data_IF_486775003363
#
_entry.id   IF_486775003363
#
_cell.length_a   1.000
_cell.length_b   1.000
_cell.length_c   1.000
_cell.angle_alpha   90.00
_cell.angle_beta   90.00
_cell.angle_gamma   90.00
#
_symmetry.space_group_name_H-M   'P 1'
#
loop_
_entity.id
_entity.type
_entity.pdbx_description
1 polymer ?
#
# COMPACT_ATOMS: atom_id res chain seq x y z
N UNK A 1 8.72 -4.35 -18.08
CA UNK A 1 9.04 -4.72 -17.31
C UNK A 1 10.63 -5.00 -16.95
N UNK A 2 11.16 -5.40 -15.82
CA UNK A 2 12.10 -4.76 -15.38
C UNK A 2 12.60 -5.32 -14.25
N UNK A 3 14.14 -5.33 -13.89
CA UNK A 3 14.46 -5.41 -12.60
C UNK A 3 15.36 -4.12 -12.07
N UNK A 4 15.70 -3.36 -11.46
CA UNK A 4 17.17 -2.93 -10.65
C UNK A 4 17.35 -3.57 -10.05
N UNK A 5 18.92 -3.33 -9.85
CA UNK A 5 19.78 -3.59 -8.56
C UNK A 5 20.05 -2.36 -7.31
N UNK A 6 19.19 -2.32 -6.03
CA UNK A 6 19.59 -1.51 -5.25
C UNK A 6 20.99 -1.52 -4.57
N UNK A 7 21.22 -0.22 -3.57
CA UNK A 7 22.86 -0.02 -3.22
C UNK A 7 23.44 -0.60 -2.28
N UNK A 8 22.66 -1.81 -1.92
CA UNK A 8 22.61 -3.17 -0.83
C UNK A 8 22.53 -4.26 -1.35
N UNK A 9 22.48 -4.33 -3.39
CA UNK A 9 22.73 -5.80 -3.87
C UNK A 9 21.33 -6.35 -3.81
N UNK A 10 20.45 -5.73 -3.61
CA UNK A 10 18.70 -6.15 -3.73
C UNK A 10 18.08 -6.25 -5.00
N UNK A 11 17.61 -7.05 -5.62
CA UNK A 11 16.61 -6.51 -7.61
C UNK A 11 15.30 -6.33 -6.79
N UNK A 12 15.11 -5.46 -7.35
CA UNK A 12 13.72 -4.70 -6.93
C UNK A 12 12.93 -4.94 -8.74
N UNK A 13 12.06 -5.75 -8.53
CA UNK A 13 11.09 -5.92 -9.95
C UNK A 13 10.21 -4.83 -9.74
N UNK A 14 10.09 -4.50 -11.20
CA UNK A 14 8.52 -3.32 -11.65
C UNK A 14 8.15 -3.68 -12.95
N UNK A 15 6.86 -3.37 -12.96
CA UNK A 15 6.02 -2.81 -14.31
C UNK A 15 5.97 -1.67 -14.74
N UNK A 16 6.27 -1.38 -16.01
CA UNK A 16 6.54 -0.14 -16.92
C UNK A 16 5.92 -0.14 -18.11
N UNK A 17 4.46 0.05 -17.85
CA UNK A 17 3.66 0.78 -19.19
C UNK A 17 2.93 1.94 -19.35
N UNK A 18 2.21 1.75 -21.00
CA UNK A 18 1.92 3.29 -20.83
C UNK A 18 3.01 4.35 -21.31
N UNK A 19 2.29 5.41 -21.24
CA UNK A 19 3.10 7.24 -21.67
C UNK A 19 2.83 8.12 -21.14
N UNK A 20 3.15 9.04 -20.96
CA UNK A 20 2.79 10.19 -19.76
C UNK A 20 2.96 10.76 -18.98
N UNK A 21 1.96 10.79 -17.80
CA UNK A 21 2.26 11.65 -16.64
C UNK A 21 2.87 10.20 -15.77
N UNK A 22 3.53 10.07 -14.84
CA UNK A 22 4.14 8.85 -14.51
C UNK A 22 3.30 8.75 -12.83
N UNK A 23 2.56 7.11 -12.52
CA UNK A 23 1.90 6.84 -11.69
C UNK A 23 2.83 5.66 -11.46
N UNK A 24 3.42 6.18 -9.85
CA UNK A 24 3.71 4.68 -8.85
C UNK A 24 3.00 4.46 -8.42
N UNK A 25 2.85 3.31 -8.04
CA UNK A 25 1.66 1.98 -7.21
C UNK A 25 2.42 1.15 -6.04
N UNK A 26 2.36 1.58 -4.57
CA UNK A 26 3.08 0.72 -3.73
C UNK A 26 1.98 -0.20 -3.25
N UNK A 27 1.85 -1.54 -3.25
CA UNK A 27 1.03 -2.35 -3.11
C UNK A 27 1.12 -2.95 -1.36
N UNK A 28 0.25 -3.30 -0.88
CA UNK A 28 -0.56 -3.68 0.41
C UNK A 28 0.43 -4.64 0.70
N UNK A 29 0.94 -4.85 2.56
CA UNK A 29 1.59 -6.13 2.85
C UNK A 29 0.28 -7.31 2.82
N UNK A 30 0.46 -8.61 2.52
CA UNK A 30 2.02 -9.09 1.68
C UNK A 30 1.58 -9.20 0.34
N UNK A 31 1.36 -8.51 -0.45
CA UNK A 31 0.97 -8.63 -2.06
C UNK A 31 2.20 -7.81 -2.84
N UNK A 32 1.77 -7.90 -3.90
CA UNK A 32 2.81 -7.93 -5.15
C UNK A 32 2.33 -6.61 -5.79
N UNK A 33 3.59 -6.15 -7.00
CA UNK A 33 2.50 -5.14 -8.39
C UNK A 33 1.47 -5.95 -8.61
N UNK A 34 0.86 -7.18 -8.53
CA UNK A 34 0.12 -7.70 -9.37
C UNK A 34 -1.00 -7.27 -8.77
N UNK A 35 -1.32 -6.44 -7.63
CA UNK A 35 -2.22 -6.22 -6.60
C UNK A 35 -2.47 -4.86 -7.56
N UNK A 36 -2.38 -4.21 -8.46
CA UNK A 36 -2.81 -2.98 -9.00
C UNK A 36 -2.98 -3.86 -10.44
N UNK A 37 -2.99 -4.75 -11.02
CA UNK A 37 -3.47 -5.17 -12.68
C UNK A 37 -4.51 -4.27 -12.92
N UNK A 38 -5.34 -4.04 -12.52
CA UNK A 38 -6.99 -3.24 -12.83
C UNK A 38 -6.39 -2.00 -13.24
N UNK A 39 -6.00 -1.05 -11.99
CA UNK A 39 -5.13 -0.10 -12.42
C UNK A 39 -4.57 0.27 -13.45
N UNK A 40 -3.17 -0.60 -13.42
CA UNK A 40 -2.54 -0.59 -14.20
C UNK A 40 -2.80 -0.45 -16.07
N UNK A 41 -4.16 -1.19 -16.10
CA UNK A 41 -4.35 -1.83 -17.05
C UNK A 41 -5.94 -0.55 -17.87
N UNK A 42 -6.12 0.33 -16.75
CA UNK A 42 -6.92 1.52 -16.77
C UNK A 42 -6.15 2.86 -17.34
N UNK A 43 -5.34 3.19 -16.48
CA UNK A 43 -5.15 4.33 -16.01
C UNK A 43 -3.89 4.78 -17.45
N UNK A 44 -3.26 3.60 -18.42
CA UNK A 44 -2.80 3.90 -19.85
C UNK A 44 -3.72 4.67 -20.75
N UNK A 45 -4.91 3.96 -20.58
CA UNK A 45 -5.82 3.96 -22.05
C UNK A 45 -6.52 5.49 -21.25
N UNK A 46 -5.70 6.18 -20.27
CA UNK A 46 -6.48 7.69 -20.13
C UNK A 46 -5.30 8.36 -20.41
N UNK A 47 -3.66 7.85 -20.84
CA UNK A 47 -3.21 8.67 -21.22
C UNK A 47 -1.54 9.10 -20.01
N UNK A 48 -1.73 7.94 -19.54
CA UNK A 48 -0.53 7.71 -17.92
C UNK A 48 0.30 6.56 -18.34
N UNK A 49 1.43 6.96 -17.91
CA UNK A 49 2.73 5.88 -17.66
C UNK A 49 2.56 5.31 -16.39
N UNK A 50 2.28 3.96 -15.84
CA UNK A 50 2.15 3.00 -14.63
C UNK A 50 3.14 2.65 -14.52
N UNK A 51 3.59 2.50 -13.41
CA UNK A 51 4.36 1.54 -12.48
C UNK A 51 4.43 0.80 -11.71
N UNK A 52 4.54 -0.26 -10.82
CA UNK A 52 3.96 -1.09 -10.18
C UNK A 52 5.02 -1.88 -9.72
N UNK A 53 6.24 -1.79 -8.80
CA UNK A 53 6.94 -2.61 -8.15
C UNK A 53 6.85 -3.84 -7.38
N UNK A 54 7.50 -4.49 -6.99
CA UNK A 54 7.02 -5.64 -5.61
C UNK A 54 8.32 -5.49 -4.56
N UNK A 55 7.32 -4.94 -3.63
CA UNK A 55 8.93 -4.63 -2.85
C UNK A 55 9.48 -5.22 -2.21
N UNK A 56 10.82 -5.59 -1.96
CA UNK A 56 11.94 -6.46 -1.46
C UNK A 56 11.05 -7.58 -0.36
N UNK A 57 11.75 -8.74 -0.73
CA UNK A 57 10.84 -9.98 -0.34
C UNK A 57 9.72 -10.34 -0.27
N UNK A 58 9.06 -9.10 -1.58
CA UNK A 58 7.39 -9.88 -2.31
C UNK A 58 7.35 -10.13 -3.35
N UNK A 59 6.59 -11.09 -3.75
CA UNK A 59 6.64 -11.27 -5.08
C UNK A 59 7.69 -11.76 -5.88
N UNK A 60 8.17 -10.76 -6.75
CA UNK A 60 9.63 -11.65 -7.93
C UNK A 60 11.09 -10.44 -7.36
N UNK A 61 11.11 -9.89 -6.38
CA UNK A 61 11.99 -9.05 -5.67
C UNK A 61 12.54 -9.87 -5.20
N UNK A 62 14.11 -9.68 -4.51
CA UNK A 62 14.55 -10.67 -3.77
C UNK A 62 14.10 -10.87 -2.44
N UNK A 63 13.96 -12.25 -2.12
CA UNK A 63 13.75 -12.30 -0.89
C UNK A 63 15.14 -12.76 -0.12
N UNK A 64 14.94 -11.56 0.82
CA UNK A 64 16.05 -10.92 1.87
C UNK A 64 16.12 -11.75 3.31
N UNK A 65 16.53 -11.36 4.10
CA UNK A 65 16.37 -12.17 5.24
C UNK A 65 16.37 -10.58 6.44
N UNK A 66 16.55 -9.77 6.00
CA UNK A 66 16.68 -8.16 6.09
C UNK A 66 16.09 -7.36 5.91
N UNK A 67 16.50 -6.24 6.27
CA UNK A 67 16.01 -4.68 5.18
C UNK A 67 14.35 -4.83 5.43
N UNK A 68 13.50 -5.23 6.30
CA UNK A 68 11.83 -5.30 6.23
C UNK A 68 11.50 -4.16 7.25
N UNK A 69 11.66 -2.72 6.99
CA UNK A 69 11.10 -2.20 7.40
C UNK A 69 11.06 -0.67 6.51
N UNK A 70 10.14 0.57 7.22
CA UNK A 70 9.74 1.38 5.83
C UNK A 70 10.61 1.98 5.32
N UNK A 71 12.12 2.18 5.84
CA UNK A 71 13.14 2.93 5.36
C UNK A 71 14.01 2.47 4.39
N UNK A 72 14.27 1.24 4.21
CA UNK A 72 14.05 0.26 3.06
C UNK A 72 12.91 0.48 2.20
N UNK A 73 11.97 0.04 2.23
CA UNK A 73 11.38 0.38 1.75
C UNK A 73 10.90 1.51 0.86
N UNK A 74 11.56 2.87 1.61
CA UNK A 74 10.99 3.67 0.58
C UNK A 74 12.65 4.39 -0.16
N UNK A 75 13.86 3.95 0.45
CA UNK A 75 15.20 3.77 -0.39
C UNK A 75 14.92 2.63 -1.86
N UNK A 76 14.44 1.69 -1.32
CA UNK A 76 14.10 0.97 -3.05
C UNK A 76 12.95 1.76 -3.89
N UNK A 77 11.84 2.18 -3.11
CA UNK A 77 10.88 3.11 -3.98
C UNK A 77 11.66 4.25 -4.71
N UNK A 78 12.82 4.89 -3.84
CA UNK A 78 14.01 6.27 -4.69
C UNK A 78 14.64 5.39 -5.75
N UNK A 79 15.47 4.07 -5.98
CA UNK A 79 15.63 3.04 -6.39
C UNK A 79 15.00 2.90 -7.84
N UNK A 80 13.76 3.02 -8.08
CA UNK A 80 12.81 2.60 -8.88
C UNK A 80 12.91 3.96 -9.37
N UNK A 81 12.34 5.13 -8.94
CA UNK A 81 11.86 6.40 -9.58
C UNK A 81 12.98 6.66 -10.37
N UNK A 82 14.44 6.66 -9.48
CA UNK A 82 15.15 7.37 -9.67
C UNK A 82 16.21 6.24 -11.26
N UNK A 83 15.48 5.25 -11.12
CA UNK A 83 16.28 4.79 -12.22
C UNK A 83 15.72 4.90 -13.70
N UNK A 84 13.95 5.06 -13.22
CA UNK A 84 13.33 5.50 -14.47
C UNK A 84 13.24 6.87 -14.86
N UNK A 85 14.08 7.30 -14.04
CA UNK A 85 14.19 9.10 -13.93
C UNK A 85 12.35 9.76 -14.44
N UNK A 86 11.75 9.24 -13.41
CA UNK A 86 10.41 9.69 -13.16
C UNK A 86 10.53 11.34 -12.87
N UNK A 87 9.92 12.00 -12.74
CA UNK A 87 9.30 13.29 -12.74
C UNK A 87 8.03 13.66 -12.62
N UNK A 88 7.72 14.35 -11.95
CA UNK A 88 6.46 14.62 -11.79
C UNK A 88 5.33 13.68 -11.91
N UNK A 89 5.97 12.62 -10.60
CA UNK A 89 5.04 11.29 -10.48
C UNK A 89 3.42 11.37 -9.41
N UNK A 90 2.83 10.58 -9.68
CA UNK A 90 1.72 10.64 -8.93
C UNK A 90 1.98 9.14 -8.13
N UNK A 91 2.24 9.02 -6.49
CA UNK A 91 2.27 8.11 -5.79
C UNK A 91 1.28 7.80 -5.41
N UNK A 92 0.90 6.44 -5.93
CA UNK A 92 -0.32 5.96 -5.22
C UNK A 92 -0.05 4.85 -4.12
N UNK A 93 -0.03 4.65 -2.82
CA UNK A 93 0.16 3.58 -1.84
C UNK A 93 -1.55 3.22 -1.32
N UNK A 94 -1.20 1.60 -1.27
CA UNK A 94 -2.25 1.18 -0.22
C UNK A 94 -2.30 0.33 0.22
N UNK A 95 -2.72 0.16 1.70
CA UNK A 95 -2.39 0.01 2.76
C UNK A 95 -0.88 0.28 3.54
N UNK A 96 0.03 -0.69 3.45
CA UNK A 96 1.42 -0.68 3.94
C UNK A 96 1.94 0.34 2.77
N UNK A 97 1.48 0.08 1.65
CA UNK A 97 2.09 0.91 0.62
C UNK A 97 2.06 2.49 0.39
N UNK A 98 0.50 3.12 1.39
CA UNK A 98 0.71 4.13 1.71
C UNK A 98 1.79 4.55 2.65
N UNK A 99 2.11 3.91 3.69
CA UNK A 99 3.08 4.29 4.51
C UNK A 99 4.34 4.13 3.65
N UNK A 100 4.58 3.36 3.24
CA UNK A 100 5.98 3.54 2.16
C UNK A 100 6.28 4.86 1.20
N UNK A 101 4.36 5.35 0.65
CA UNK A 101 4.80 6.29 -0.02
C UNK A 101 4.93 7.88 1.08
N UNK A 102 4.18 8.04 1.98
CA UNK A 102 5.01 8.96 2.71
C UNK A 102 6.29 8.48 3.67
N UNK A 103 6.90 7.68 3.92
CA UNK A 103 8.46 7.89 3.85
C UNK A 103 8.82 7.71 2.79
N UNK A 104 8.80 7.41 1.85
CA UNK A 104 9.73 7.93 0.44
C UNK A 104 9.63 9.43 0.74
N UNK A 105 8.73 9.68 0.34
CA UNK A 105 8.01 11.60 0.49
C UNK A 105 8.87 12.23 1.47
N UNK A 106 8.91 11.72 2.88
CA UNK A 106 9.80 12.52 3.94
C UNK A 106 11.29 12.07 3.77
N UNK A 107 11.80 11.06 3.36
CA UNK A 107 13.06 10.92 2.73
C UNK A 107 13.86 11.07 2.04
N UNK A 108 13.04 11.51 0.99
CA UNK A 108 13.78 11.50 0.01
C UNK A 108 13.24 12.93 -0.97
N UNK A 109 12.24 13.80 -0.41
CA UNK A 109 11.88 14.70 -0.68
C UNK A 109 10.72 14.99 -1.28
N UNK A 110 10.33 15.71 -2.55
CA UNK A 110 9.38 16.16 -3.46
C UNK A 110 9.40 16.93 -4.26
N UNK A 111 10.83 16.70 -5.09
CA UNK A 111 11.19 17.40 -6.56
C UNK A 111 10.95 16.64 -7.60
N UNK A 112 10.61 15.00 -7.32
CA UNK A 112 9.82 14.41 -8.49
C UNK A 112 8.46 14.04 -8.30
N UNK A 113 7.61 14.54 -6.99
CA UNK A 113 6.13 14.10 -6.61
C UNK A 113 5.87 15.21 -6.98
N UNK A 114 4.53 15.07 -7.56
CA UNK A 114 3.35 15.84 -8.52
C UNK A 114 2.02 15.44 -6.94
N UNK A 115 1.54 15.01 -6.80
CA UNK A 115 0.48 14.41 -5.95
C UNK A 115 1.32 13.03 -5.45
N UNK A 116 0.51 12.60 -4.31
CA UNK A 116 0.12 11.22 -3.78
C UNK A 116 -1.28 11.19 -3.53
N UNK A 117 -1.60 9.48 -3.12
CA UNK A 117 -2.72 9.14 -2.94
C UNK A 117 -2.90 8.14 -1.92
N UNK A 118 -3.15 8.14 -0.74
CA UNK A 118 -3.08 6.80 0.13
C UNK A 118 -4.55 6.46 0.38
N UNK A 119 -4.49 4.85 0.00
CA UNK A 119 -5.83 4.35 0.07
C UNK A 119 -6.03 3.38 1.19
N UNK A 120 -6.92 3.28 1.90
CA UNK A 120 -6.70 2.49 3.47
C UNK A 120 -5.48 2.42 3.75
N UNK A 121 -4.90 3.42 3.74
CA UNK A 121 -3.78 3.35 4.55
C UNK A 121 -3.37 3.55 5.76
N UNK A 122 -1.84 2.64 6.50
CA UNK A 122 -1.64 2.44 7.58
C UNK A 122 -0.95 3.69 8.14
N UNK A 123 -0.59 4.77 7.93
CA UNK A 123 -0.84 5.86 8.38
C UNK A 123 -2.02 6.49 9.13
N UNK A 124 -1.61 7.72 10.55
CA UNK A 124 -0.95 7.88 11.13
C UNK A 124 0.71 6.48 11.70
N UNK A 125 -0.39 5.72 12.58
CA UNK A 125 0.12 5.06 13.15
C UNK A 125 -0.66 3.88 13.58
N UNK A 126 -0.59 2.80 13.47
CA UNK A 126 -1.79 1.81 13.73
C UNK A 126 -1.56 0.82 14.96
N UNK A 127 -0.56 0.44 15.60
CA UNK A 127 -0.35 0.26 17.50
C UNK A 127 -0.61 1.07 18.04
N UNK A 128 -1.25 0.63 18.90
CA UNK A 128 -1.47 1.75 20.23
C UNK A 128 -0.69 2.08 21.21
N UNK A 129 -0.66 3.38 21.48
CA UNK A 129 0.24 3.98 22.43
C UNK A 129 -0.17 5.03 23.21
N UNK A 130 0.26 5.46 23.80
CA UNK A 130 -0.05 7.03 24.49
C UNK A 130 0.05 7.94 23.68
N UNK A 131 0.50 8.07 22.55
CA UNK A 131 0.45 9.37 21.63
C UNK A 131 -0.98 8.53 20.48
N UNK A 132 -1.05 7.56 20.28
CA UNK A 132 -2.01 6.39 19.27
C UNK A 132 -3.20 6.23 20.14
N UNK A 133 -4.15 6.43 21.39
CA UNK A 133 -4.75 5.63 21.90
C UNK A 133 -6.05 4.96 21.01
N UNK A 134 -6.76 5.08 20.31
CA UNK A 134 -6.98 4.61 19.41
C UNK A 134 -6.93 3.55 18.51
N UNK A 135 -5.40 3.57 18.36
CA UNK A 135 -4.72 2.12 17.86
C UNK A 135 -4.78 0.52 18.14
N UNK A 136 -4.90 -0.10 17.53
CA UNK A 136 -4.95 -1.69 17.50
C UNK A 136 -3.74 -1.90 18.90
N UNK A 137 -4.33 -2.66 19.86
CA UNK A 137 -3.39 -3.59 20.65
C UNK A 137 -2.24 -3.97 20.25
N UNK A 138 -1.06 -3.91 20.49
CA UNK A 138 0.09 -4.69 20.07
C UNK A 138 0.27 -6.08 19.80
N UNK A 139 -0.58 -6.79 20.90
CA UNK A 139 -1.16 -8.24 20.87
C UNK A 139 -2.12 -8.49 19.51
N UNK A 140 -2.42 -8.16 18.80
CA UNK A 140 -3.07 -7.91 17.45
C UNK A 140 -2.06 -8.31 16.64
N UNK A 141 -1.15 -7.75 16.32
CA UNK A 141 0.14 -7.70 15.47
C UNK A 141 1.04 -8.86 15.96
N UNK A 142 0.93 -8.81 17.06
CA UNK A 142 2.01 -10.37 18.06
C UNK A 142 1.16 -11.33 17.40
N UNK A 143 -0.28 -11.45 17.26
CA UNK A 143 -0.78 -12.67 17.03
C UNK A 143 -0.72 -12.66 15.32
N UNK A 144 -0.92 -11.92 14.43
CA UNK A 144 -0.33 -11.84 12.94
C UNK A 144 0.95 -12.66 12.87
N UNK A 145 2.09 -12.17 13.56
CA UNK A 145 3.41 -12.98 13.55
C UNK A 145 2.85 -14.39 13.68
N UNK A 146 2.44 -14.51 14.83
CA UNK A 146 2.11 -15.53 15.77
C UNK A 146 1.58 -16.75 14.07
N UNK A 147 0.59 -16.37 13.71
CA UNK A 147 -0.12 -16.90 12.33
C UNK A 147 0.87 -17.22 11.01
N UNK A 148 1.47 -15.94 10.67
CA UNK A 148 2.80 -16.45 9.83
C UNK A 148 4.07 -17.11 10.31
N UNK A 149 4.01 -17.66 11.56
CA UNK A 149 4.96 -18.08 11.50
C UNK A 149 4.29 -19.63 11.83
N UNK A 150 3.34 -20.03 12.39
CA UNK A 150 2.51 -21.19 12.48
C UNK A 150 2.01 -21.81 11.53
N UNK A 151 1.95 -21.33 10.40
CA UNK A 151 1.23 -21.66 8.89
C UNK A 151 -0.04 -20.69 7.92
N UNK A 152 1.35 -19.72 7.36
CA UNK A 152 0.94 -18.70 6.44
C UNK A 152 -0.15 -18.53 5.94
N UNK A 153 -0.23 -19.95 4.96
CA UNK A 153 -1.25 -20.23 3.72
C UNK A 153 -2.37 -20.34 4.70
N UNK A 154 -2.84 -21.23 5.33
CA UNK A 154 -3.90 -20.81 5.74
C UNK A 154 -4.30 -19.27 6.58
N UNK A 155 -4.15 -18.73 7.47
CA UNK A 155 -3.95 -17.30 7.80
C UNK A 155 -4.28 -16.45 6.89
N UNK A 156 -3.49 -16.60 5.37
CA UNK A 156 -3.68 -15.52 4.52
C UNK A 156 -5.39 -16.32 3.64
N UNK A 157 -5.35 -17.39 4.00
CA UNK A 157 -6.66 -18.03 3.16
C UNK A 157 -7.77 -16.99 3.84
N UNK A 158 -7.78 -17.30 5.11
CA UNK A 158 -8.88 -16.68 5.87
C UNK A 158 -9.05 -14.94 5.98
N UNK A 159 -7.74 -14.29 5.97
CA UNK A 159 -8.38 -12.85 5.70
C UNK A 159 -8.60 -12.46 4.48
N UNK A 160 -8.08 -13.10 3.09
CA UNK A 160 -8.70 -13.38 1.65
C UNK A 160 -10.14 -13.00 1.89
N UNK A 161 -10.93 -14.70 2.27
CA UNK A 161 -11.99 -14.96 2.82
C UNK A 161 -12.75 -14.40 3.45
N UNK A 162 -12.36 -13.43 4.80
CA UNK A 162 -13.45 -12.47 5.51
C UNK A 162 -13.09 -11.38 5.34
N UNK A 163 -12.45 -10.84 6.46
CA UNK A 163 -12.12 -9.35 6.68
C UNK A 163 -11.73 -8.31 5.85
N UNK A 164 -10.60 -8.76 4.53
CA UNK A 164 -9.80 -8.11 3.49
C UNK A 164 -10.88 -7.70 2.79
N UNK A 165 -11.56 -8.02 2.24
CA UNK A 165 -12.57 -7.60 1.16
C UNK A 165 -14.07 -7.75 1.77
N UNK A 166 -14.36 -7.94 3.31
CA UNK A 166 -15.83 -7.64 3.47
C UNK A 166 -16.28 -8.66 3.25
N UNK A 167 -16.14 -10.02 2.95
CA UNK A 167 -16.55 -11.30 2.01
C UNK A 167 -17.36 -11.84 3.49
N UNK A 168 -16.78 -11.39 4.50
CA UNK A 168 -17.58 -12.23 5.81
C UNK A 168 -18.93 -10.79 6.40
N UNK A 169 -19.70 -9.80 5.64
CA UNK A 169 -20.59 -9.09 5.77
C UNK A 169 -22.04 -9.66 5.64
N UNK A 170 -22.87 -9.80 6.44
CA UNK A 170 -24.12 -10.42 5.23
C UNK A 170 -24.43 -9.81 4.05
N UNK A 171 -24.54 -10.85 3.46
CA UNK A 171 -25.57 -10.60 2.07
C UNK A 171 -24.35 -9.99 0.70
N UNK A 172 -22.94 -10.42 1.52
CA UNK A 172 -21.55 -10.44 0.47
C UNK A 172 -21.36 -11.61 0.13
N UNK A 173 -21.23 -11.96 -1.41
CA UNK A 173 -21.18 -13.29 -1.39
C UNK A 173 -19.71 -13.19 -2.08
N UNK A 174 -18.83 -13.94 -0.94
CA UNK A 174 -17.52 -14.05 -1.66
C UNK A 174 -17.11 -14.62 -2.88
N UNK A 175 -15.88 -14.21 -3.58
CA UNK A 175 -15.13 -14.75 -4.90
C UNK A 175 -14.05 -15.40 -4.89
N UNK A 176 -14.04 -16.04 -5.00
CA UNK A 176 -13.12 -17.57 -5.21
C UNK A 176 -11.78 -17.30 -6.31
N UNK A 177 -12.18 -16.55 -7.16
CA UNK A 177 -11.25 -15.94 -8.11
C UNK A 177 -10.55 -14.88 -7.54
N UNK A 178 -11.23 -13.68 -6.68
CA UNK A 178 -10.01 -12.72 -5.85
C UNK A 178 -9.43 -13.69 -4.58
N UNK A 179 -10.18 -14.30 -4.33
CA UNK A 179 -9.66 -14.94 -2.83
C UNK A 179 -8.68 -16.23 -2.98
N UNK A 180 -8.15 -16.90 -4.74
CA UNK A 180 -6.82 -17.24 -5.22
C UNK A 180 -6.26 -16.88 -5.42
N UNK A 181 -6.57 -15.46 -6.44
CA UNK A 181 -5.21 -14.47 -6.34
C UNK A 181 -4.71 -13.49 -5.72
N UNK A 182 -5.57 -13.36 -4.96
CA UNK A 182 -4.77 -12.64 -3.03
C UNK A 182 -3.87 -13.68 -2.61
N UNK A 183 -4.11 -14.90 -2.49
CA UNK A 183 -3.65 -16.54 -1.55
C UNK A 183 -2.40 -16.26 -2.92
N UNK A 184 -2.59 -16.39 -3.82
CA UNK A 184 -1.29 -16.79 -4.97
C UNK A 184 -0.19 -15.84 -4.67
N UNK A 185 -0.71 -14.19 -4.58
CA UNK A 185 0.26 -13.49 -4.51
C UNK A 185 1.35 -13.36 -3.49
N UNK A 186 0.88 -13.56 -2.25
CA UNK A 186 1.30 -13.84 -0.66
C UNK A 186 1.85 -14.93 -1.09
N UNK A 187 1.22 -15.94 -1.12
CA UNK A 187 2.34 -17.33 -1.46
C UNK A 187 4.17 -16.82 -2.36
N UNK A 188 3.79 -16.15 -3.40
CA UNK A 188 4.96 -16.21 -3.89
C UNK A 188 6.26 -15.26 -3.05
N UNK A 189 5.94 -14.46 -1.92
CA UNK A 189 6.78 -13.94 -1.22
C UNK A 189 7.23 -14.35 -0.03
N UNK A 190 8.51 -13.44 -0.01
CA UNK A 190 9.41 -14.73 1.69
C UNK A 190 8.38 -14.31 2.99
N UNK A 191 8.62 -15.84 3.72
CA UNK A 191 7.68 -16.13 4.86
C UNK A 191 8.25 -14.80 5.77
N UNK A 192 9.98 -14.58 5.95
CA UNK A 192 10.70 -13.40 6.60
C UNK A 192 10.08 -11.85 6.28
N UNK A 193 9.80 -11.90 5.33
CA UNK A 193 9.80 -10.33 4.84
C UNK A 193 8.38 -10.30 5.42
N UNK A 194 7.32 -11.15 5.17
CA UNK A 194 6.37 -11.09 5.86
C UNK A 194 5.99 -11.01 7.24
N UNK A 195 7.01 -11.80 8.09
CA UNK A 195 6.89 -11.72 9.48
C UNK A 195 7.00 -10.41 9.75
N UNK A 196 8.36 -10.14 9.47
CA UNK A 196 8.94 -8.62 9.77
C UNK A 196 8.42 -7.41 9.36
N UNK A 197 7.77 -7.72 8.34
CA UNK A 197 6.48 -5.81 7.16
C UNK A 197 5.68 -6.21 8.73
N UNK A 198 5.30 -7.33 9.24
CA UNK A 198 4.38 -6.97 10.34
C UNK A 198 4.62 -5.57 11.42
N UNK A 199 5.58 -5.60 11.83
CA UNK A 199 6.23 -4.64 12.29
C UNK A 199 6.48 -3.19 11.82
N UNK A 200 7.04 -3.24 10.84
CA UNK A 200 7.16 -2.22 10.12
C UNK A 200 5.82 -1.34 9.58
N UNK A 201 4.75 -2.19 9.31
CA UNK A 201 3.17 -1.31 9.04
C UNK A 201 2.70 -1.35 10.27
N UNK A 202 2.87 -1.71 11.29
CA UNK A 202 1.93 -1.30 12.29
C UNK A 202 2.95 -0.90 13.61
N UNK A 203 4.15 -0.46 13.60
CA UNK A 203 4.70 0.26 14.98
C UNK A 203 6.11 1.26 13.82
N UNK A 204 5.67 1.31 12.65
CA UNK A 204 6.13 2.63 12.28
C UNK A 204 5.15 3.94 12.59
N UNK A 205 6.18 4.84 13.10
CA UNK A 205 4.77 6.28 13.18
C UNK A 205 5.09 7.21 12.25
N UNK A 206 4.25 7.56 11.38
CA UNK A 206 4.53 8.34 10.52
C UNK A 206 3.75 9.66 10.55
N UNK A 207 3.70 10.00 11.92
CA UNK A 207 2.70 11.64 12.24
C UNK A 207 4.03 12.98 11.88
N UNK A 208 5.05 12.25 12.02
CA UNK A 208 5.84 14.20 11.38
C UNK A 208 6.24 13.45 9.76
N UNK A 209 6.60 12.50 9.40
CA UNK A 209 6.56 11.87 8.03
C UNK A 209 5.31 12.87 7.33
N UNK A 210 3.64 12.60 8.00
CA UNK A 210 2.80 13.27 6.92
C UNK A 210 2.73 15.23 6.84
N UNK A 211 3.47 15.20 8.04
CA UNK A 211 3.25 17.16 8.26
C UNK A 211 4.10 17.59 7.11
N UNK A 212 5.31 16.77 6.72
CA UNK A 212 6.32 17.51 5.83
C UNK A 212 5.77 17.45 4.45
N UNK A 213 4.80 16.43 4.42
CA UNK A 213 3.81 16.40 2.77
C UNK A 213 3.23 17.62 2.32
N UNK A 214 3.72 18.65 1.17
CA UNK A 214 3.23 19.38 0.92
C UNK A 214 2.44 19.86 -0.36
N UNK A 215 2.84 18.78 -1.30
CA UNK A 215 2.21 18.44 -2.61
C UNK A 215 0.64 18.04 -1.95
N UNK A 216 -0.28 17.70 -2.95
CA UNK A 216 -1.82 17.41 -2.93
C UNK A 216 -2.03 16.13 -2.44
N UNK A 217 -2.42 15.71 -1.35
CA UNK A 217 -2.57 14.66 -0.90
C UNK A 217 -4.11 13.94 -1.35
N UNK A 218 -4.75 13.20 -1.81
CA UNK A 218 -6.43 12.34 -1.79
C UNK A 218 -5.62 11.50 -1.12
N UNK A 219 -6.59 11.23 0.62
CA UNK A 219 -6.79 9.77 0.94
C UNK A 219 -8.27 9.56 1.04
N UNK A 220 -8.45 8.23 0.64
CA UNK A 220 -9.59 7.33 -0.06
C UNK A 220 -9.71 6.15 1.23
N UNK A 221 -10.71 6.37 1.87
CA UNK A 221 -11.08 5.49 2.69
C UNK A 221 -12.28 4.83 3.26
N UNK A 222 -12.91 3.61 3.02
CA UNK A 222 -13.76 2.86 3.52
C UNK A 222 -14.31 3.14 4.85
N UNK A 223 -15.80 3.33 4.88
CA UNK A 223 -15.86 3.43 6.66
C UNK A 223 -15.93 1.98 7.23
N UNK A 224 -15.76 1.02 6.49
CA UNK A 224 -16.18 -0.70 6.91
C UNK A 224 -14.76 -1.33 6.43
N UNK A 225 -13.74 -0.71 6.59
CA UNK A 225 -12.48 -1.08 6.68
C UNK A 225 -11.89 -2.06 8.17
N UNK A 226 -11.96 -3.74 7.87
CA UNK A 226 -12.03 -4.06 9.21
C UNK A 226 -10.25 -4.59 9.03
N UNK A 227 -9.63 -3.90 8.62
CA UNK A 227 -8.31 -4.26 8.50
C UNK A 227 -7.37 -2.97 9.33
N UNK A 228 -7.37 -1.88 8.27
CA UNK A 228 -6.96 -0.81 8.83
C UNK A 228 -8.08 0.43 9.33
N UNK A 229 -8.46 0.17 10.68
CA UNK A 229 -9.55 1.38 11.22
C UNK A 229 -10.03 2.88 10.82
N UNK A 230 -10.55 3.05 9.95
CA UNK A 230 -11.20 4.32 9.28
C UNK A 230 -10.79 5.53 10.41
N UNK A 231 -11.32 5.68 11.89
CA UNK A 231 -11.52 6.81 12.56
C UNK A 231 -9.93 6.98 13.08
N UNK A 232 -8.77 5.97 13.11
CA UNK A 232 -7.23 6.11 13.67
C UNK A 232 -6.33 6.34 12.54
N UNK A 233 -6.84 5.91 11.19
CA UNK A 233 -6.34 6.57 9.79
C UNK A 233 -6.18 7.60 9.02
N UNK A 234 -7.60 7.34 8.12
CA UNK A 234 -7.92 8.00 6.96
C UNK A 234 -8.05 9.49 7.63
N UNK A 235 -9.07 9.75 8.54
CA UNK A 235 -8.93 10.80 8.93
C UNK A 235 -8.09 11.74 9.33
N UNK A 236 -7.31 11.20 10.17
CA UNK A 236 -6.33 11.53 10.53
C UNK A 236 -4.88 11.92 9.74
N UNK A 237 -4.85 11.10 9.07
CA UNK A 237 -3.60 11.29 7.80
C UNK A 237 -4.21 12.48 7.14
N UNK A 238 -5.72 12.68 6.67
CA UNK A 238 -5.93 13.85 5.96
C UNK A 238 -5.97 15.19 6.22
N UNK A 239 -5.56 15.72 7.79
CA UNK A 239 -5.83 16.20 8.64
C UNK A 239 -4.22 16.51 9.05
N UNK A 240 -3.13 15.73 9.17
CA UNK A 240 -1.65 16.28 9.27
C UNK A 240 -0.64 16.24 8.00
N UNK A 241 -1.59 16.27 7.02
CA UNK A 241 -0.78 17.06 5.90
C UNK A 241 -0.86 17.59 5.43
N UNK A 242 -0.18 19.00 4.64
CA UNK A 242 -1.07 20.23 4.23
C UNK A 242 -2.14 20.76 3.27
N UNK A 243 -1.84 19.48 2.51
CA UNK A 243 -2.86 19.85 1.17
C UNK A 243 -3.78 18.23 1.33
N UNK A 244 -4.33 18.04 2.22
CA UNK A 244 -5.12 16.88 2.38
C UNK A 244 -6.48 17.31 1.81
N UNK A 245 -6.98 16.10 1.27
CA UNK A 245 -8.59 15.32 0.97
C UNK A 245 -9.33 14.01 0.75
N UNK A 246 -9.88 14.25 2.10
CA UNK A 246 -10.55 12.80 2.22
C UNK A 246 -11.78 12.91 1.70
N UNK A 247 -11.21 11.85 1.37
CA UNK A 247 -12.97 10.81 0.55
C UNK A 247 -13.26 9.57 1.20
N UNK A 248 -14.13 9.46 1.65
CA UNK A 248 -15.14 8.34 2.73
C UNK A 248 -15.92 7.39 1.65
N UNK A 249 -15.66 6.30 1.60
CA UNK A 249 -16.47 5.35 1.03
C UNK A 249 -17.64 4.29 1.99
N UNK A 250 -18.53 4.81 1.94
CA UNK A 250 -19.56 3.45 2.89
C UNK A 250 -19.75 2.73 2.06
N UNK A 251 -19.57 1.67 3.47
CA UNK A 251 -19.47 0.43 3.51
C UNK A 251 -18.43 -0.19 2.74
N UNK A 252 -17.08 0.35 2.49
CA UNK A 252 -16.08 -0.34 1.69
C UNK A 252 -15.37 -0.86 2.36
N UNK A 253 -14.83 -1.96 2.10
CA UNK A 253 -13.74 -2.88 2.84
C UNK A 253 -12.87 -2.09 2.38
N UNK A 254 -11.58 -3.32 3.14
CA UNK A 254 -9.99 -2.79 2.88
C UNK A 254 -9.45 -2.92 1.40
N UNK A 255 -9.67 -4.10 1.01
CA UNK A 255 -9.56 -4.22 -0.61
C UNK A 255 -10.31 -3.80 -1.41
N UNK A 256 -10.87 -2.34 -1.48
CA UNK A 256 -11.53 -1.49 -2.47
C UNK A 256 -10.93 -1.12 -3.64
N UNK A 257 -9.46 -1.00 -3.60
CA UNK A 257 -9.04 -0.89 -5.26
C UNK A 257 -9.32 -2.53 -6.51
N UNK A 258 -9.72 -3.48 -5.42
CA UNK A 258 -10.09 -4.36 -6.01
C UNK A 258 -11.09 -4.51 -6.49
N UNK A 259 -12.57 -4.90 -5.50
CA UNK A 259 -13.53 -5.08 -5.46
C UNK A 259 -14.57 -4.23 -5.78
N UNK A 260 -14.23 -2.80 -5.46
CA UNK A 260 -15.01 -1.80 -5.82
C UNK A 260 -14.04 -0.66 -6.83
N UNK A 261 -13.41 -1.46 -7.67
CA UNK A 261 -11.75 -1.01 -8.68
C UNK A 261 -13.00 0.48 -9.59
N UNK A 262 -13.97 -0.25 -10.29
CA UNK A 262 -14.60 1.16 -11.31
C UNK A 262 -14.63 2.58 -10.49
N UNK A 263 -15.17 2.37 -9.31
CA UNK A 263 -15.01 3.86 -8.10
C UNK A 263 -14.08 4.51 -8.64
N UNK A 264 -13.19 3.54 -7.50
CA UNK A 264 -11.75 4.13 -7.35
C UNK A 264 -10.83 4.60 -8.51
N UNK A 265 -11.27 3.59 -9.58
CA UNK A 265 -10.03 4.41 -10.62
C UNK A 265 -10.83 5.49 -11.24
N UNK A 266 -12.51 6.09 -11.55
CA UNK A 266 -13.12 7.12 -11.39
C UNK A 266 -12.61 7.91 -10.39
N UNK A 267 -12.75 8.31 -9.69
CA UNK A 267 -12.17 8.94 -8.76
C UNK A 267 -11.02 9.74 -8.42
N UNK A 268 -10.12 8.54 -8.22
CA UNK A 268 -8.22 8.54 -8.51
C UNK A 268 -8.02 9.20 -10.31
N UNK A 269 -8.79 8.80 -10.97
CA UNK A 269 -8.75 9.77 -12.71
C UNK A 269 -9.18 11.15 -12.14
N UNK A 270 -10.10 11.72 -11.92
CA UNK A 270 -10.30 12.89 -11.00
C UNK A 270 -9.77 13.61 -10.23
N UNK A 271 -8.96 13.41 -9.49
CA UNK A 271 -8.11 13.68 -9.11
C UNK A 271 -6.36 13.72 -9.49
N UNK A 272 -6.43 12.93 -10.53
CA UNK A 272 -5.15 12.84 -11.41
C UNK A 272 -5.53 14.02 -12.60
N UNK A 273 -6.55 14.65 -12.83
CA UNK A 273 -6.71 15.73 -13.81
C UNK A 273 -7.19 16.94 -13.33
N UNK A 274 -7.46 17.08 -11.92
CA UNK A 274 -7.40 18.50 -11.52
C UNK A 274 -6.26 19.67 -11.50
#
# INVERSE_FOLDING_TARGET
MGTITTTDGIEIFFKDWGSGQPIVFSHGWPLSGDDWDTQMLFFPQHGFRVIAHDRRGHGRSTQTGDGHDMDHYADDLAAVVGHLDLQDAVHVGHSTGGGEVVRYIARHGESRVAKAVLISSVPPLMVQTDANPGGLPKSVFDGFQAQVAAGRSEFYRELASGPFYGFNRPGVEPSEAIIGNWWRQRMMGGAKAHYDGIVAFSQTDFTEDLKQITVPVLVMHGDDDQIVPYADSGPLSAELVQNGTLKTYRGFPHGMPTTQAETINADLLTFLQS
#
